data_IF_732464177756
#
_entry.id   IF_732464177756
#
_cell.length_a   1.000
_cell.length_b   1.000
_cell.length_c   1.000
_cell.angle_alpha   90.00
_cell.angle_beta   90.00
_cell.angle_gamma   90.00
#
_symmetry.space_group_name_H-M   'P 1'
#
loop_
_entity.id
_entity.type
_entity.pdbx_description
1 polymer ?
#
# COMPACT_ATOMS: atom_id res chain seq x y z
N UNK A 1 8.38 -18.50 56.83
CA UNK A 1 6.43 -17.96 56.84
C UNK A 1 6.12 -18.72 55.24
N UNK A 2 6.07 -19.81 55.24
CA UNK A 2 5.38 -20.41 53.81
C UNK A 2 3.74 -21.21 53.83
N UNK A 3 3.09 -21.14 53.24
CA UNK A 3 2.34 -21.85 53.34
C UNK A 3 1.73 -22.57 52.03
N UNK A 4 1.81 -23.69 51.80
CA UNK A 4 1.27 -24.17 50.40
C UNK A 4 -0.12 -24.46 50.72
N UNK A 5 -0.90 -25.01 49.40
CA UNK A 5 -2.13 -26.13 49.47
C UNK A 5 -2.53 -27.08 50.22
N UNK A 6 -3.32 -27.05 50.49
CA UNK A 6 -4.26 -28.48 50.69
C UNK A 6 -5.66 -28.32 49.74
N UNK A 7 -6.14 -29.69 49.23
CA UNK A 7 -6.96 -30.28 48.54
C UNK A 7 -8.15 -31.01 49.53
N UNK A 8 -9.12 -31.19 49.25
CA UNK A 8 -10.31 -32.33 49.60
C UNK A 8 -10.60 -33.00 51.34
N UNK A 9 -12.33 -32.66 50.67
CA UNK A 9 -12.83 -33.84 51.37
C UNK A 9 -14.20 -33.48 52.15
N UNK A 10 -15.07 -34.30 51.99
CA UNK A 10 -15.96 -35.36 50.97
C UNK A 10 -17.20 -35.41 51.47
N UNK A 11 -18.20 -36.41 50.71
CA UNK A 11 -19.58 -37.20 51.80
C UNK A 11 -21.04 -36.60 51.49
N UNK A 12 -21.89 -36.57 50.94
CA UNK A 12 -22.76 -37.28 50.75
C UNK A 12 -24.09 -37.56 51.42
N UNK A 13 -25.45 -37.31 51.48
CA UNK A 13 -26.35 -38.14 50.98
C UNK A 13 -27.70 -37.81 51.41
N UNK A 14 -28.34 -38.00 50.94
CA UNK A 14 -29.57 -38.95 49.71
C UNK A 14 -31.12 -38.41 49.13
N UNK A 15 -31.40 -38.84 48.42
CA UNK A 15 -32.68 -38.80 47.73
C UNK A 15 -33.35 -37.64 46.82
N UNK A 16 -34.40 -37.43 45.94
CA UNK A 16 -34.47 -39.00 45.53
C UNK A 16 -35.15 -38.36 43.65
N UNK A 17 -35.10 -39.03 42.96
CA UNK A 17 -35.46 -39.04 41.42
C UNK A 17 -36.47 -38.89 41.26
N UNK A 18 -36.63 -37.38 40.02
CA UNK A 18 -37.57 -37.41 39.24
C UNK A 18 -36.99 -36.50 37.90
N UNK A 19 -36.94 -37.67 36.61
CA UNK A 19 -36.41 -37.30 35.59
C UNK A 19 -37.86 -36.28 35.26
N UNK A 20 -37.22 -34.82 34.84
CA UNK A 20 -38.17 -34.55 33.19
C UNK A 20 -37.44 -33.28 32.21
N UNK A 21 -37.39 -34.34 31.53
CA UNK A 21 -36.75 -33.88 29.91
C UNK A 21 -37.07 -32.90 29.90
N UNK A 22 -36.32 -31.57 30.08
CA UNK A 22 -36.44 -29.95 29.68
C UNK A 22 -34.71 -29.62 29.21
N UNK A 23 -34.87 -29.92 27.89
CA UNK A 23 -33.58 -29.25 26.90
C UNK A 23 -34.00 -28.00 26.71
N UNK A 24 -33.11 -27.43 27.96
CA UNK A 24 -32.63 -25.68 27.47
C UNK A 24 -31.63 -25.82 26.73
N UNK A 25 -31.86 -25.43 25.10
CA UNK A 25 -31.07 -25.01 24.18
C UNK A 25 -30.45 -23.58 24.48
N UNK A 26 -29.65 -23.36 25.11
CA UNK A 26 -28.83 -22.39 25.13
C UNK A 26 -28.79 -22.04 23.20
N UNK A 27 -29.28 -21.03 22.70
CA UNK A 27 -29.11 -20.53 21.85
C UNK A 27 -27.90 -19.71 21.50
N UNK A 28 -26.49 -20.19 21.51
CA UNK A 28 -25.38 -19.97 20.92
C UNK A 28 -25.63 -19.26 19.36
N UNK A 29 -26.42 -17.99 19.63
CA UNK A 29 -25.86 -16.99 18.32
C UNK A 29 -24.78 -17.58 17.89
N UNK A 30 -24.56 -18.24 17.14
CA UNK A 30 -23.21 -17.99 15.86
C UNK A 30 -23.51 -16.80 14.97
N UNK A 31 -22.66 -15.79 15.51
CA UNK A 31 -23.06 -14.45 14.66
C UNK A 31 -21.87 -15.68 13.18
N UNK A 32 -23.11 -15.49 12.48
CA UNK A 32 -22.65 -15.98 10.92
C UNK A 32 -21.33 -14.94 10.37
N UNK A 33 -20.54 -15.48 10.07
CA UNK A 33 -19.56 -15.15 9.65
C UNK A 33 -20.08 -14.82 8.18
N UNK A 34 -20.46 -13.95 7.56
CA UNK A 34 -20.96 -13.51 6.61
C UNK A 34 -19.44 -13.12 5.95
N UNK A 35 -19.37 -14.11 4.80
CA UNK A 35 -18.12 -14.64 4.17
C UNK A 35 -18.17 -13.46 3.59
N UNK A 36 -17.01 -12.11 3.79
CA UNK A 36 -17.08 -10.86 2.58
C UNK A 36 -16.46 -11.65 1.48
N UNK A 37 -17.57 -11.27 0.69
CA UNK A 37 -17.20 -11.23 -0.83
C UNK A 37 -16.00 -10.64 -1.10
N UNK A 38 -15.52 -11.16 -2.43
CA UNK A 38 -14.39 -10.80 -3.09
C UNK A 38 -15.23 -9.32 -3.54
N UNK A 39 -14.36 -8.22 -3.55
CA UNK A 39 -15.24 -6.52 -3.94
C UNK A 39 -16.27 -7.58 -6.08
N UNK A 40 -16.98 -7.51 -6.01
CA UNK A 40 -18.09 -8.41 -6.88
C UNK A 40 -17.40 -8.67 -8.09
N UNK A 41 -17.09 -10.04 -8.55
CA UNK A 41 -16.18 -10.32 -9.79
C UNK A 41 -16.92 -9.21 -10.88
N UNK A 42 -16.99 -7.99 -10.90
CA UNK A 42 -17.27 -7.43 -12.07
C UNK A 42 -15.86 -7.91 -13.18
N UNK A 43 -15.97 -8.30 -13.94
CA UNK A 43 -15.59 -9.24 -14.94
C UNK A 43 -14.53 -7.73 -15.02
N UNK A 44 -13.01 -8.16 -15.05
CA UNK A 44 -11.84 -7.05 -14.92
C UNK A 44 -12.79 -6.87 -16.64
N UNK A 45 -12.32 -5.62 -17.41
CA UNK A 45 -12.51 -5.56 -18.63
C UNK A 45 -10.95 -6.27 -19.24
N UNK A 46 -11.50 -6.76 -20.32
CA UNK A 46 -10.60 -7.39 -20.81
C UNK A 46 -8.89 -6.82 -20.58
N UNK A 47 -8.12 -7.19 -20.34
CA UNK A 47 -6.66 -6.78 -20.21
C UNK A 47 -6.36 -6.45 -21.36
N UNK A 48 -5.82 -5.55 -21.50
CA UNK A 48 -4.74 -5.00 -22.89
C UNK A 48 -3.75 -3.77 -22.65
N UNK A 49 -2.52 -4.08 -23.32
CA UNK A 49 -1.42 -3.65 -22.82
C UNK A 49 -1.51 -1.99 -24.66
N UNK A 50 -0.24 -1.12 -23.58
CA UNK A 50 0.03 -0.09 -24.75
C UNK A 50 -0.21 -0.70 -26.01
N UNK A 51 0.81 -1.55 -26.37
CA UNK A 51 0.80 -2.46 -27.86
C UNK A 51 -0.13 -2.53 -28.35
N UNK A 52 -1.49 -2.80 -28.02
CA UNK A 52 -2.83 -3.33 -28.77
C UNK A 52 -3.28 -1.44 -28.58
N UNK A 53 -3.53 -1.06 -28.16
CA UNK A 53 -3.82 0.41 -27.99
C UNK A 53 -3.90 1.18 -26.77
N UNK A 54 -3.93 2.37 -27.31
CA UNK A 54 -3.65 3.67 -26.23
C UNK A 54 -5.54 4.26 -25.76
N UNK A 55 -5.15 4.92 -24.52
CA UNK A 55 -6.40 5.85 -24.09
C UNK A 55 -5.83 7.25 -24.63
N UNK A 56 -6.66 8.01 -25.45
CA UNK A 56 -6.34 9.09 -25.86
C UNK A 56 -7.42 10.20 -25.23
N UNK A 57 -6.45 11.20 -24.54
CA UNK A 57 -7.91 12.12 -24.19
C UNK A 57 -8.37 13.44 -25.06
N UNK A 58 -9.63 13.22 -25.31
CA UNK A 58 -10.53 13.66 -25.71
C UNK A 58 -10.28 15.69 -25.89
N UNK A 59 -9.06 16.65 -26.42
CA UNK A 59 -8.73 17.71 -26.12
C UNK A 59 -9.86 18.23 -26.75
N UNK A 60 -10.34 19.68 -25.90
CA UNK A 60 -11.34 20.40 -26.67
C UNK A 60 -10.26 21.31 -27.01
N UNK A 61 -10.78 22.13 -28.01
CA UNK A 61 -10.02 23.23 -29.13
C UNK A 61 -8.97 23.73 -28.16
N UNK A 62 -7.63 24.25 -28.26
CA UNK A 62 -6.84 25.36 -27.51
C UNK A 62 -6.53 26.47 -27.95
N UNK A 63 -7.16 27.66 -26.99
CA UNK A 63 -6.97 27.86 -25.97
C UNK A 63 -8.14 27.43 -25.16
N UNK A 64 -8.05 27.09 -23.92
CA UNK A 64 -9.11 26.93 -22.98
C UNK A 64 -9.86 27.85 -22.14
N UNK A 65 -11.08 28.78 -23.21
CA UNK A 65 -11.34 29.87 -21.97
C UNK A 65 -12.30 29.30 -21.15
N UNK A 66 -12.71 29.98 -20.17
CA UNK A 66 -13.93 29.53 -19.17
C UNK A 66 -15.14 29.57 -20.09
N UNK A 67 -15.19 30.00 -21.12
CA UNK A 67 -16.61 29.71 -21.86
C UNK A 67 -16.13 28.80 -22.31
N UNK A 68 -15.19 27.89 -23.20
CA UNK A 68 -14.68 27.08 -24.30
C UNK A 68 -14.98 25.84 -22.88
N UNK A 69 -14.53 25.94 -21.83
CA UNK A 69 -14.38 24.74 -20.60
C UNK A 69 -16.21 24.37 -20.53
N UNK A 70 -16.65 25.73 -20.03
CA UNK A 70 -18.31 24.99 -19.49
C UNK A 70 -18.79 24.72 -20.92
N UNK A 71 -18.34 25.43 -22.47
CA UNK A 71 -19.35 24.87 -23.75
C UNK A 71 -18.97 23.36 -24.04
N UNK A 72 -17.63 22.92 -23.43
CA UNK A 72 -17.23 21.44 -23.60
C UNK A 72 -17.41 20.50 -22.44
N UNK A 73 -18.14 20.59 -21.21
CA UNK A 73 -17.56 20.42 -20.24
C UNK A 73 -18.18 18.94 -20.28
N UNK A 74 -19.00 18.26 -21.45
CA UNK A 74 -19.60 17.18 -21.97
C UNK A 74 -18.51 16.61 -22.58
N UNK A 75 -17.46 16.91 -23.04
CA UNK A 75 -16.25 16.44 -23.98
C UNK A 75 -14.36 16.33 -22.55
N UNK A 76 -14.86 16.93 -21.47
CA UNK A 76 -13.67 17.33 -20.71
C UNK A 76 -13.58 16.07 -19.67
N UNK A 77 -12.37 15.40 -19.81
CA UNK A 77 -11.98 13.17 -19.17
C UNK A 77 -12.57 13.11 -19.87
N UNK A 78 -12.94 12.98 -20.78
CA UNK A 78 -13.16 11.81 -21.84
C UNK A 78 -12.38 11.38 -22.35
N UNK A 79 -12.17 10.00 -22.79
CA UNK A 79 -11.20 9.53 -23.79
C UNK A 79 -11.63 8.58 -24.58
N UNK A 80 -10.69 8.41 -25.74
CA UNK A 80 -11.01 7.21 -26.49
C UNK A 80 -9.60 6.65 -27.35
N UNK A 81 -9.97 5.65 -27.86
CA UNK A 81 -9.06 4.75 -27.93
C UNK A 81 -8.38 4.74 -29.50
N UNK A 82 -7.04 5.09 -28.82
CA UNK A 82 -5.84 5.32 -30.35
C UNK A 82 -5.30 3.95 -30.33
N UNK A 83 -4.05 4.22 -31.46
CA UNK A 83 -3.42 3.16 -31.92
C UNK A 83 -2.15 3.09 -30.60
N UNK A 84 -1.96 1.75 -30.95
CA UNK A 84 -0.75 0.67 -30.04
C UNK A 84 0.49 1.26 -30.28
N UNK A 85 1.57 1.04 -29.09
CA UNK A 85 2.61 1.47 -29.15
C UNK A 85 3.60 0.97 -29.41
N UNK A 86 4.34 0.18 -30.61
CA UNK A 86 5.08 -0.61 -31.07
C UNK A 86 6.72 -0.93 -30.27
N UNK A 87 6.76 -1.86 -29.86
CA UNK A 87 8.15 -1.72 -29.38
C UNK A 87 9.32 -1.12 -30.58
N UNK A 88 9.83 -0.38 -29.37
CA UNK A 88 10.80 0.29 -29.64
C UNK A 88 12.70 -0.62 -29.88
N UNK A 89 13.16 -0.60 -30.87
CA UNK A 89 14.52 -1.20 -30.87
C UNK A 89 15.46 0.02 -30.35
N UNK A 90 15.97 -0.53 -29.39
CA UNK A 90 17.20 0.41 -28.54
C UNK A 90 18.40 0.22 -28.98
N UNK A 91 18.65 0.49 -30.37
CA UNK A 91 20.51 0.12 -30.53
C UNK A 91 21.33 1.09 -29.84
N UNK A 92 21.44 2.13 -29.24
CA UNK A 92 22.20 2.80 -28.22
C UNK A 92 22.50 2.48 -27.24
N UNK A 93 21.77 1.16 -26.80
CA UNK A 93 22.48 0.05 -25.28
C UNK A 93 23.11 -0.95 -25.87
N UNK A 94 22.89 -2.28 -25.92
CA UNK A 94 23.48 -2.87 -26.87
C UNK A 94 22.87 -2.81 -28.74
N UNK A 95 23.94 -2.58 -29.49
CA UNK A 95 24.08 -3.30 -30.90
C UNK A 95 23.07 -5.04 -31.30
N UNK A 96 22.88 -4.68 -31.80
CA UNK A 96 21.73 -5.89 -32.48
C UNK A 96 23.24 -6.84 -33.09
N UNK A 97 22.97 -7.96 -32.59
CA UNK A 97 23.45 -9.45 -33.01
C UNK A 97 23.16 -9.66 -34.33
N UNK A 98 24.10 -10.77 -34.73
CA UNK A 98 24.08 -10.69 -36.11
C UNK A 98 22.81 -12.44 -36.69
N UNK A 99 21.83 -11.93 -35.80
CA UNK A 99 20.81 -12.73 -35.96
C UNK A 99 21.06 -14.59 -35.23
N UNK A 100 19.59 -15.00 -35.40
CA UNK A 100 19.41 -16.33 -34.40
C UNK A 100 18.25 -16.16 -33.60
N UNK A 101 17.52 -17.47 -33.23
CA UNK A 101 16.30 -17.92 -32.00
C UNK A 101 16.75 -16.71 -30.74
N UNK A 102 15.70 -15.57 -30.74
CA UNK A 102 15.81 -14.98 -29.48
C UNK A 102 14.81 -16.04 -28.46
N UNK A 103 15.48 -15.80 -26.98
CA UNK A 103 14.64 -16.21 -26.17
C UNK A 103 14.46 -15.08 -25.27
N UNK A 104 13.33 -15.19 -23.84
CA UNK A 104 13.11 -14.22 -23.22
C UNK A 104 13.76 -14.59 -22.20
N UNK A 105 14.80 -13.43 -21.57
CA UNK A 105 15.56 -13.92 -20.54
C UNK A 105 15.23 -13.87 -19.20
N UNK A 106 14.20 -12.82 -19.18
CA UNK A 106 13.40 -12.26 -17.43
C UNK A 106 12.07 -11.80 -18.65
N UNK A 107 11.06 -11.79 -17.40
CA UNK A 107 10.19 -11.13 -17.87
C UNK A 107 8.98 -11.03 -16.22
N UNK A 108 9.06 -9.40 -15.84
CA UNK A 108 9.12 -9.46 -14.71
C UNK A 108 7.76 -7.95 -14.59
N UNK A 109 7.38 -7.75 -13.75
CA UNK A 109 6.43 -6.43 -13.52
C UNK A 109 7.22 -5.60 -12.82
N UNK A 110 7.36 -4.11 -13.14
CA UNK A 110 7.89 -3.53 -12.36
C UNK A 110 6.93 -2.03 -11.80
N UNK A 111 6.53 -2.26 -10.88
CA UNK A 111 5.15 -0.90 -10.27
C UNK A 111 5.71 -0.07 -9.11
N UNK A 112 5.53 1.51 -9.02
CA UNK A 112 6.34 2.25 -8.74
C UNK A 112 5.33 3.16 -8.41
N UNK A 113 5.14 4.29 -6.79
CA UNK A 113 4.49 5.13 -6.29
C UNK A 113 3.33 4.66 -6.50
N UNK A 114 2.90 3.68 -5.98
CA UNK A 114 1.23 3.33 -5.05
C UNK A 114 0.66 4.15 -4.69
N UNK A 115 1.39 5.03 -3.30
CA UNK A 115 0.05 5.45 -2.63
C UNK A 115 -0.84 5.24 -2.09
N UNK A 116 -0.76 4.09 -1.82
CA UNK A 116 -1.52 3.96 -0.71
C UNK A 116 -2.08 4.80 0.49
N UNK A 117 -2.99 5.54 0.71
CA UNK A 117 -3.37 6.62 1.50
C UNK A 117 -4.30 6.23 2.39
N UNK A 118 -4.16 6.51 3.75
CA UNK A 118 -5.63 6.77 4.41
C UNK A 118 -6.21 8.14 3.90
N UNK A 119 -7.06 8.28 3.33
CA UNK A 119 -7.84 9.85 2.91
C UNK A 119 -8.66 10.86 4.70
N UNK A 120 -8.92 9.43 5.66
CA UNK A 120 -9.46 10.09 7.08
C UNK A 120 -7.97 10.17 7.74
N UNK A 121 -7.01 10.37 7.30
CA UNK A 121 -5.98 10.53 7.75
C UNK A 121 -6.14 12.28 8.16
N UNK A 122 -5.74 12.80 9.56
CA UNK A 122 -4.96 14.35 10.00
C UNK A 122 -4.12 14.43 9.07
N UNK A 123 -3.34 13.83 8.68
CA UNK A 123 -1.85 14.35 7.70
C UNK A 123 -2.39 14.49 6.41
N UNK A 124 -2.98 14.64 5.99
CA UNK A 124 -3.21 14.59 4.63
C UNK A 124 -2.80 16.30 4.40
N UNK A 125 -2.90 16.79 3.14
CA UNK A 125 -2.18 18.36 3.02
C UNK A 125 -3.39 19.08 2.26
N UNK A 126 -3.33 20.14 1.91
CA UNK A 126 -3.96 21.19 0.92
C UNK A 126 -4.18 20.52 -0.16
N UNK A 127 -3.01 20.57 -1.05
CA UNK A 127 -3.46 19.91 -2.11
C UNK A 127 -3.73 18.60 -2.60
N UNK A 128 -4.11 17.67 -1.36
CA UNK A 128 -4.42 16.17 -1.25
C UNK A 128 -5.40 15.55 -0.52
N UNK A 129 -6.07 16.76 0.27
CA UNK A 129 -7.25 16.14 0.63
C UNK A 129 -8.14 16.07 0.06
N UNK A 130 -8.13 17.13 -1.01
CA UNK A 130 -9.45 16.88 -2.50
C UNK A 130 -9.15 15.93 -3.45
N UNK A 131 -8.32 14.69 -3.12
CA UNK A 131 -8.16 13.35 -3.97
C UNK A 131 -8.75 12.61 -4.01
N UNK A 132 -9.71 12.45 -4.83
CA UNK A 132 -10.17 11.21 -5.16
C UNK A 132 -9.55 10.08 -5.02
N UNK A 133 -8.70 9.90 -5.89
CA UNK A 133 -7.28 8.85 -5.92
C UNK A 133 -7.17 8.13 -4.79
N UNK A 134 -7.19 9.01 -3.53
CA UNK A 134 -7.05 8.63 -1.90
C UNK A 134 -8.24 7.28 -1.92
N UNK A 135 -9.40 7.80 -2.20
CA UNK A 135 -10.55 7.38 -1.65
C UNK A 135 -10.55 5.69 -2.18
N UNK A 136 -9.68 5.49 -3.19
CA UNK A 136 -9.73 4.24 -4.08
C UNK A 136 -8.82 2.95 -4.37
N UNK A 137 -7.24 3.86 -3.79
CA UNK A 137 -6.25 3.72 -3.87
C UNK A 137 -6.13 1.96 -3.79
N UNK A 138 -6.65 2.00 -2.65
CA UNK A 138 -6.41 0.17 -2.32
C UNK A 138 -7.27 -0.55 -3.29
N UNK A 139 -8.62 0.09 -3.54
CA UNK A 139 -9.45 -0.75 -4.90
C UNK A 139 -8.60 -0.84 -6.05
N UNK A 140 -7.71 0.28 -5.89
CA UNK A 140 -7.16 0.53 -8.13
C UNK A 140 -5.70 -0.42 -7.28
N UNK A 141 -5.49 -0.90 -6.37
CA UNK A 141 -4.25 -1.47 -6.09
C UNK A 141 -4.86 -2.89 -6.52
N UNK A 142 -6.10 -3.59 -6.00
CA UNK A 142 -6.77 -4.29 -6.41
C UNK A 142 -7.33 -4.97 -7.72
N UNK A 143 -7.49 -4.05 -8.21
CA UNK A 143 -7.28 -3.52 -9.87
C UNK A 143 -6.30 -4.26 -10.25
N UNK A 144 -5.18 -3.66 -10.32
CA UNK A 144 -4.08 -3.94 -10.68
C UNK A 144 -3.27 -5.01 -10.57
N UNK A 145 -3.57 -5.96 -9.16
CA UNK A 145 -3.29 -7.32 -9.19
C UNK A 145 -3.95 -8.15 -9.61
N UNK A 146 -5.61 -7.72 -9.91
CA UNK A 146 -5.92 -8.89 -10.73
C UNK A 146 -5.65 -8.49 -12.51
N UNK A 147 -5.86 -7.29 -13.17
CA UNK A 147 -4.98 -7.00 -14.07
C UNK A 147 -3.56 -7.84 -14.26
N UNK A 148 -2.79 -8.04 -13.54
CA UNK A 148 -1.25 -8.46 -13.30
C UNK A 148 -1.47 -10.05 -13.71
N UNK A 149 -2.39 -10.79 -13.46
CA UNK A 149 -2.93 -12.39 -12.81
C UNK A 149 -3.05 -12.96 -14.02
N UNK A 150 -4.14 -11.62 -14.81
CA UNK A 150 -4.57 -12.09 -16.28
C UNK A 150 -3.69 -11.61 -17.18
N UNK A 151 -2.73 -10.90 -17.32
CA UNK A 151 -1.68 -11.34 -17.78
C UNK A 151 -0.35 -12.61 -17.98
N UNK A 152 -0.48 -12.86 -16.90
CA UNK A 152 0.36 -14.43 -16.25
C UNK A 152 -0.09 -15.19 -16.95
N UNK A 153 -1.78 -15.47 -17.49
CA UNK A 153 -2.47 -16.32 -17.83
C UNK A 153 -1.48 -16.83 -19.48
N UNK A 154 -0.90 -15.72 -20.10
CA UNK A 154 -0.46 -16.06 -21.01
C UNK A 154 1.25 -16.29 -21.06
N UNK A 155 1.95 -15.92 -20.07
CA UNK A 155 3.44 -15.98 -19.57
C UNK A 155 3.89 -15.87 -17.63
N UNK A 156 3.95 -16.79 -17.06
CA UNK A 156 3.87 -16.60 -15.84
C UNK A 156 5.43 -15.49 -15.42
N UNK A 157 5.30 -14.57 -14.76
CA UNK A 157 6.25 -13.48 -13.99
C UNK A 157 7.26 -14.13 -13.86
N UNK A 158 8.50 -13.96 -13.57
CA UNK A 158 9.70 -14.33 -12.95
C UNK A 158 9.82 -13.54 -11.56
N UNK A 159 9.25 -13.13 -11.57
CA UNK A 159 9.10 -11.70 -10.45
C UNK A 159 8.31 -10.71 -10.62
N UNK A 160 7.68 -10.44 -9.43
CA UNK A 160 7.09 -8.53 -9.39
C UNK A 160 8.21 -7.64 -8.34
N UNK A 161 8.12 -6.79 -8.97
CA UNK A 161 9.33 -5.60 -8.11
C UNK A 161 8.15 -3.65 -7.82
N UNK A 162 8.34 -3.18 -6.90
CA UNK A 162 7.28 -2.30 -6.16
C UNK A 162 8.56 -1.39 -5.90
N UNK A 163 9.07 -0.57 -6.68
CA UNK A 163 10.51 -0.06 -6.65
C UNK A 163 9.85 1.98 -5.50
N UNK A 164 9.34 1.87 -4.56
CA UNK A 164 9.31 2.61 -3.59
C UNK A 164 7.84 3.59 -3.49
N UNK A 165 7.33 4.04 -2.30
CA UNK A 165 5.91 4.84 -2.65
C UNK A 165 4.88 4.04 -2.44
N UNK A 166 5.48 2.90 -1.98
CA UNK A 166 4.05 1.75 -1.68
C UNK A 166 2.61 2.40 -0.53
N UNK A 167 3.14 3.39 0.57
CA UNK A 167 1.99 4.01 1.29
C UNK A 167 2.36 5.50 0.99
N UNK A 168 1.64 6.34 1.62
CA UNK A 168 1.57 7.94 1.77
C UNK A 168 2.33 8.65 2.59
N UNK A 169 2.13 7.77 3.89
CA UNK A 169 2.86 8.66 5.24
C UNK A 169 3.30 7.94 6.41
N UNK A 170 3.62 6.68 5.78
CA UNK A 170 3.88 5.84 6.45
C UNK A 170 3.26 5.04 7.73
N UNK A 171 2.33 5.52 7.48
CA UNK A 171 1.10 4.90 9.01
C UNK A 171 1.50 3.55 8.88
N UNK A 172 0.95 2.81 10.33
CA UNK A 172 0.71 1.19 9.75
C UNK A 172 -0.42 0.62 9.08
N UNK A 173 -1.55 1.10 9.17
CA UNK A 173 -2.35 1.18 8.12
C UNK A 173 -2.34 1.26 6.78
N UNK A 174 -1.89 1.89 6.31
CA UNK A 174 -1.69 2.59 5.18
C UNK A 174 -0.94 0.72 4.48
N UNK A 175 0.27 0.53 5.51
CA UNK A 175 1.54 -0.60 5.06
C UNK A 175 0.50 -2.18 5.61
N UNK A 176 -0.41 -2.34 6.28
CA UNK A 176 -0.85 -3.18 6.26
C UNK A 176 -2.11 -3.82 4.97
N UNK A 177 -2.80 -2.40 4.40
CA UNK A 177 -3.82 -2.39 3.29
C UNK A 177 -2.75 -2.75 2.09
N UNK A 178 -1.44 -2.21 1.67
CA UNK A 178 -0.72 -2.43 0.61
C UNK A 178 -0.39 -3.98 0.75
N UNK A 179 0.19 -4.33 2.35
CA UNK A 179 0.41 -6.02 2.12
C UNK A 179 -0.56 -7.29 1.72
N UNK A 180 -1.74 -6.56 2.42
CA UNK A 180 -2.91 -7.42 2.97
C UNK A 180 -3.10 -7.24 0.95
N UNK A 181 -3.71 -6.69 0.54
CA UNK A 181 -3.77 -6.21 -1.09
C UNK A 181 -3.44 -6.86 -1.91
N UNK A 182 -1.58 -7.19 -1.51
CA UNK A 182 -0.84 -7.90 -2.51
C UNK A 182 -0.99 -9.27 -2.17
N UNK A 183 -1.11 -9.82 -1.00
CA UNK A 183 -0.69 -10.91 -0.62
C UNK A 183 -2.48 -11.81 -1.05
N UNK A 184 -3.41 -11.05 -1.17
CA UNK A 184 -4.78 -11.33 -1.38
C UNK A 184 -5.33 -11.74 0.09
N UNK A 185 -5.43 -11.01 1.20
CA UNK A 185 -5.97 -11.02 2.26
C UNK A 185 -7.32 -10.19 2.41
N UNK A 186 -8.17 -9.93 3.71
CA UNK A 186 -9.20 -9.21 4.36
C UNK A 186 -8.88 -7.90 4.43
N UNK A 187 -9.16 -6.68 3.60
CA UNK A 187 -9.08 -5.39 3.77
C UNK A 187 -9.99 -4.31 4.22
N UNK A 188 -9.88 -3.87 5.23
CA UNK A 188 -10.87 -2.82 5.83
C UNK A 188 -10.20 -1.73 5.82
N UNK A 189 -10.38 -1.17 4.77
CA UNK A 189 -10.04 0.47 4.18
C UNK A 189 -10.50 1.80 5.36
N UNK A 190 -11.79 1.77 6.03
CA UNK A 190 -12.09 2.32 6.95
C UNK A 190 -11.22 2.66 8.16
N UNK A 191 -10.70 3.99 8.11
CA UNK A 191 -9.94 4.49 9.52
C UNK A 191 -10.43 5.09 10.09
N UNK A 192 -12.00 5.91 9.93
CA UNK A 192 -12.48 6.90 10.77
C UNK A 192 -13.86 6.66 11.55
N UNK A 193 -15.23 7.09 11.39
CA UNK A 193 -16.11 6.45 11.85
C UNK A 193 -16.82 5.38 11.41
N UNK A 194 -16.09 4.09 12.07
CA UNK A 194 -17.20 2.86 11.34
C UNK A 194 -18.52 3.10 11.35
N UNK A 195 -18.86 3.16 10.02
CA UNK A 195 -20.31 3.85 9.37
C UNK A 195 -20.57 3.15 7.87
N UNK A 196 -21.36 3.35 7.71
CA UNK A 196 -21.43 2.63 6.34
C UNK A 196 -22.94 3.42 5.59
N UNK A 197 -22.62 4.60 4.99
CA UNK A 197 -22.92 5.87 4.37
C UNK A 197 -24.15 5.39 3.18
N UNK A 198 -23.20 4.27 2.62
CA UNK A 198 -24.27 3.55 1.68
C UNK A 198 -25.24 2.00 2.30
N UNK A 199 -25.93 1.99 2.74
CA UNK A 199 -26.38 1.01 3.47
C UNK A 199 -25.97 -0.44 2.55
N UNK A 200 -25.10 -1.55 3.10
CA UNK A 200 -25.50 -2.41 2.48
C UNK A 200 -23.80 -3.28 2.16
N UNK A 201 -23.34 -3.87 1.73
CA UNK A 201 -21.76 -4.19 1.27
C UNK A 201 -20.87 -3.89 -0.27
N UNK A 202 -20.10 -3.64 -0.38
CA UNK A 202 -19.15 -3.24 -1.65
C UNK A 202 -20.03 -1.91 -2.33
N UNK A 203 -20.43 -1.16 -2.05
CA UNK A 203 -21.41 0.28 -2.56
C UNK A 203 -20.49 1.24 -1.97
N UNK A 204 -19.42 1.29 -1.01
CA UNK A 204 -18.41 2.81 -0.72
C UNK A 204 -17.11 2.25 -0.51
N UNK A 205 -16.58 3.07 -0.48
CA UNK A 205 -15.07 2.64 -0.69
C UNK A 205 -14.36 3.04 1.15
N UNK A 206 -14.91 2.61 1.84
CA UNK A 206 -14.95 2.29 3.17
C UNK A 206 -15.13 0.37 3.62
N UNK A 207 -16.05 0.12 2.90
CA UNK A 207 -16.63 -1.48 2.96
C UNK A 207 -15.47 -2.25 3.05
N UNK A 208 -15.18 -3.33 4.03
CA UNK A 208 -14.04 -4.43 3.82
C UNK A 208 -14.48 -5.23 2.74
N UNK A 209 -13.91 -5.46 2.11
CA UNK A 209 -13.69 -6.61 0.83
C UNK A 209 -12.22 -7.66 0.77
N UNK A 210 -12.62 -8.91 0.75
CA UNK A 210 -11.39 -10.12 0.59
C UNK A 210 -10.76 -9.38 -1.25
N UNK A 211 -9.55 -9.29 -0.75
CA UNK A 211 -8.28 -9.17 -2.24
C UNK A 211 -8.26 -9.96 -3.22
N UNK A 212 -8.05 -9.47 -4.32
CA UNK A 212 -7.55 -11.14 -5.20
C UNK A 212 -6.33 -11.51 -5.01
N UNK A 213 -5.17 -10.27 -4.79
CA UNK A 213 -3.80 -11.16 -4.29
C UNK A 213 -2.99 -11.00 -5.60
N UNK A 214 -2.05 -11.41 -5.86
CA UNK A 214 -0.91 -11.32 -6.51
C UNK A 214 -1.50 -12.92 -6.12
N UNK A 215 -1.39 -14.03 -7.84
CA UNK A 215 -0.81 -15.41 -7.98
C UNK A 215 0.66 -15.68 -7.18
N UNK A 216 0.02 -16.43 -5.77
CA UNK A 216 1.15 -16.85 -5.06
C UNK A 216 2.98 -17.73 -5.33
N UNK A 217 2.59 -17.79 -7.04
CA UNK A 217 3.61 -18.59 -7.46
C UNK A 217 4.53 -17.60 -7.33
N UNK A 218 4.38 -16.24 -7.99
CA UNK A 218 5.32 -15.51 -7.93
C UNK A 218 5.70 -14.52 -7.24
N UNK A 219 6.94 -14.73 -6.73
CA UNK A 219 7.81 -14.01 -5.58
C UNK A 219 7.66 -12.46 -6.10
N UNK A 220 7.48 -11.32 -5.24
CA UNK A 220 7.06 -10.13 -4.81
C UNK A 220 8.15 -9.49 -4.07
N UNK A 221 8.88 -8.19 -4.69
CA UNK A 221 9.43 -7.44 -3.83
C UNK A 221 9.44 -6.03 -3.68
N UNK A 222 9.72 -5.37 -2.52
CA UNK A 222 9.71 -4.17 -2.68
C UNK A 222 11.20 -3.25 -2.47
N UNK A 223 11.23 -2.41 -2.79
CA UNK A 223 12.38 -0.85 -2.96
C UNK A 223 11.76 -0.05 -1.61
N UNK A 224 12.34 0.00 -0.60
CA UNK A 224 11.71 1.22 0.41
C UNK A 224 11.66 3.03 -0.77
N UNK A 225 10.93 3.47 -0.18
CA UNK A 225 10.71 5.08 -1.10
C UNK A 225 10.19 6.07 0.33
N UNK A 226 10.74 7.50 0.36
CA UNK A 226 10.83 8.27 0.71
C UNK A 226 8.89 8.19 1.58
N UNK A 227 8.27 8.20 1.32
CA UNK A 227 6.63 7.68 1.88
C UNK A 227 6.43 6.49 2.41
N UNK A 228 7.49 5.93 2.45
CA UNK A 228 7.19 4.62 3.10
C UNK A 228 7.63 4.83 4.33
N UNK A 229 9.07 6.25 4.39
CA UNK A 229 9.84 6.09 5.60
C UNK A 229 9.26 7.62 6.14
N UNK A 230 8.38 8.45 5.42
CA UNK A 230 8.25 9.62 5.92
C UNK A 230 6.81 10.04 6.38
N UNK A 231 6.31 11.17 6.65
CA UNK A 231 4.82 11.38 6.37
C UNK A 231 4.98 12.49 5.04
N UNK A 232 3.69 12.26 4.25
CA UNK A 232 4.04 12.70 3.16
C UNK A 232 5.02 13.15 2.18
N UNK A 233 5.92 11.82 2.37
CA UNK A 233 7.16 11.96 2.00
C UNK A 233 8.41 12.52 2.36
N UNK A 234 8.30 13.90 3.46
CA UNK A 234 8.82 14.78 3.50
C UNK A 234 9.04 14.87 5.00
N UNK A 235 7.96 14.91 5.87
CA UNK A 235 8.54 14.93 7.29
C UNK A 235 9.22 13.92 8.00
N UNK A 236 9.91 13.82 8.56
CA UNK A 236 10.63 12.88 9.40
C UNK A 236 9.34 12.34 10.71
N UNK A 237 9.34 11.37 11.48
CA UNK A 237 8.39 11.04 12.63
C UNK A 237 9.77 11.34 13.54
N UNK A 238 9.53 12.86 14.08
CA UNK A 238 9.61 13.01 15.14
C UNK A 238 9.82 13.93 15.23
N UNK A 239 9.69 14.72 16.85
CA UNK A 239 8.83 15.65 17.35
C UNK A 239 9.74 16.80 17.02
N UNK A 240 10.69 17.29 16.67
CA UNK A 240 12.00 18.49 16.27
C UNK A 240 11.54 18.55 14.65
N UNK A 241 11.34 17.38 14.06
CA UNK A 241 10.64 17.73 12.46
C UNK A 241 9.50 18.11 12.60
N UNK A 242 8.64 17.62 13.15
CA UNK A 242 7.11 18.14 13.22
C UNK A 242 6.79 19.59 13.82
N UNK A 243 7.71 20.54 14.70
CA UNK A 243 7.89 21.38 15.39
C UNK A 243 8.21 21.88 14.05
N UNK A 244 9.55 22.03 13.17
CA UNK A 244 9.86 22.63 12.02
C UNK A 244 8.94 22.89 10.98
N UNK A 245 8.13 21.89 10.40
CA UNK A 245 7.06 21.73 9.66
C UNK A 245 5.44 22.15 10.11
N UNK A 246 5.73 22.73 11.21
CA UNK A 246 4.57 22.77 12.21
C UNK A 246 3.14 21.38 11.64
N UNK A 247 3.59 20.26 11.79
CA UNK A 247 2.98 19.72 11.86
C UNK A 247 3.26 18.73 13.47
N UNK A 248 2.35 18.20 13.92
CA UNK A 248 2.47 17.29 15.73
C UNK A 248 2.48 15.63 14.75
N UNK A 249 3.39 14.81 15.41
CA UNK A 249 3.47 13.62 15.15
C UNK A 249 2.56 12.73 16.52
N UNK A 250 2.08 13.08 16.86
CA UNK A 250 1.36 12.50 18.22
C UNK A 250 -0.34 12.70 17.43
N UNK A 251 -0.45 14.05 16.34
CA UNK A 251 -2.34 13.84 16.23
C UNK A 251 -2.60 11.99 14.69
N UNK A 252 -1.93 11.54 14.18
CA UNK A 252 -2.10 10.16 13.62
C UNK A 252 -3.57 9.29 14.81
N UNK A 253 -2.40 9.71 15.88
CA UNK A 253 -3.69 8.28 16.90
C UNK A 253 -4.20 9.10 17.47
N UNK A 254 -4.76 11.12 17.65
CA UNK A 254 -5.33 11.82 18.50
C UNK A 254 -6.66 11.88 17.62
N UNK A 255 -7.70 12.70 18.77
CA UNK A 255 -9.07 12.63 18.68
C UNK A 255 -9.46 14.24 17.85
N UNK A 256 -8.24 14.84 17.30
CA UNK A 256 -8.18 16.39 16.71
C UNK A 256 -7.20 15.99 15.17
N UNK A 257 -7.49 16.94 14.08
CA UNK A 257 -6.28 17.42 13.26
C UNK A 257 -5.29 18.56 13.65
N UNK A 258 -4.66 18.19 14.17
CA UNK A 258 -3.25 19.32 13.60
C UNK A 258 -2.83 19.57 13.00
N UNK A 259 -2.14 20.98 13.00
CA UNK A 259 -1.14 21.50 11.89
C UNK A 259 -1.36 22.56 11.52
N UNK A 260 -1.09 23.91 10.75
CA UNK A 260 -1.38 24.59 10.28
C UNK A 260 -2.73 24.39 9.58
N UNK A 261 -3.49 26.03 10.88
CA UNK A 261 -4.90 26.07 9.91
C UNK A 261 -5.22 26.10 7.82
N UNK A 262 -5.78 25.56 7.83
CA UNK A 262 -5.94 25.55 6.17
C UNK A 262 -5.37 24.75 5.19
N UNK A 263 -3.84 23.75 5.94
CA UNK A 263 -2.86 23.20 5.34
C UNK A 263 -2.91 21.78 4.82
N UNK A 264 -4.25 21.34 6.10
CA UNK A 264 -3.76 19.97 6.55
C UNK A 264 -5.55 19.50 6.45
N UNK A 265 -6.22 18.21 7.00
CA UNK A 265 -7.33 18.22 6.55
C UNK A 265 -7.53 16.33 6.60
N UNK A 266 -8.87 16.18 6.86
CA UNK A 266 -8.80 14.90 6.90
C UNK A 266 -10.47 14.43 5.58
N UNK A 267 -10.39 14.12 4.90
CA UNK A 267 -11.61 13.47 4.59
C UNK A 267 -12.73 12.79 5.50
N UNK A 268 -14.27 13.14 5.36
CA UNK A 268 -15.26 12.74 6.60
C UNK A 268 -15.88 11.56 5.19
N UNK A 269 -14.99 10.51 6.16
CA UNK A 269 -15.07 8.99 5.31
C UNK A 269 -16.96 8.27 5.68
N UNK A 270 -17.77 9.73 6.50
CA UNK A 270 -18.94 9.07 6.60
C UNK A 270 -20.04 9.72 5.94
N UNK A 271 -19.96 9.92 4.61
CA UNK A 271 -20.88 10.22 3.70
C UNK A 271 -19.39 10.05 2.15
N UNK A 272 -20.41 9.75 0.72
CA UNK A 272 -20.03 9.95 -0.37
C UNK A 272 -19.60 11.51 -1.05
N UNK A 273 -19.97 12.50 -0.42
CA UNK A 273 -19.76 13.65 -0.68
C UNK A 273 -18.42 13.64 -0.43
N UNK A 274 -17.06 14.39 -0.97
CA UNK A 274 -16.56 14.78 -0.53
C UNK A 274 -16.07 16.25 0.06
N UNK A 275 -16.42 16.13 1.81
CA UNK A 275 -16.35 16.77 2.66
C UNK A 275 -14.88 16.83 3.31
N UNK A 276 -14.15 17.79 3.67
CA UNK A 276 -13.22 17.73 4.31
C UNK A 276 -13.84 18.19 6.21
N UNK A 277 -13.00 17.56 6.89
CA UNK A 277 -12.34 17.70 8.36
C UNK A 277 -11.23 18.65 8.51
N UNK A 278 -11.45 20.36 8.67
CA UNK A 278 -10.54 20.68 8.17
C UNK A 278 -9.27 20.66 9.95
N UNK A 279 -8.53 21.53 10.08
CA UNK A 279 -7.04 21.41 11.09
C UNK A 279 -8.29 22.30 11.96
N UNK A 280 -8.00 21.60 13.48
CA UNK A 280 -8.50 21.80 14.53
C UNK A 280 -9.99 21.05 15.41
N UNK A 281 -10.42 20.56 14.33
CA UNK A 281 -11.99 19.91 14.04
C UNK A 281 -11.50 18.59 14.77
N UNK A 282 -12.73 17.71 15.21
CA UNK A 282 -12.82 16.25 15.75
C UNK A 282 -12.77 15.40 14.30
N UNK A 283 -11.54 14.37 14.62
CA UNK A 283 -11.45 13.40 13.29
C UNK A 283 -11.39 11.81 14.52
N UNK A 284 -11.88 10.92 14.26
CA UNK A 284 -11.84 9.69 14.98
C UNK A 284 -10.77 9.34 14.83
N UNK A 285 -10.41 8.93 16.36
CA UNK A 285 -9.04 8.43 16.72
C UNK A 285 -8.82 7.28 16.01
N UNK A 286 -7.89 6.89 14.97
CA UNK A 286 -7.36 5.22 15.02
C UNK A 286 -6.21 4.95 15.48
N UNK A 287 -5.79 3.97 16.45
CA UNK A 287 -4.30 3.55 16.93
C UNK A 287 -3.40 2.74 15.74
N UNK A 288 -3.89 2.12 14.44
CA UNK A 288 -3.59 1.43 13.52
C UNK A 288 -3.07 2.83 12.29
N UNK A 289 -3.45 4.31 12.90
CA UNK A 289 -2.47 5.43 12.27
C UNK A 289 -1.02 5.79 12.64
N UNK A 290 -0.32 4.68 13.85
CA UNK A 290 0.75 5.00 14.26
C UNK A 290 1.86 5.19 13.18
N UNK A 291 2.86 6.16 12.92
CA UNK A 291 3.87 6.32 12.10
C UNK A 291 4.76 5.17 12.62
N UNK A 292 5.69 4.20 11.39
CA UNK A 292 6.44 3.31 11.19
C UNK A 292 7.56 3.86 11.74
N UNK A 293 7.63 5.29 10.21
CA UNK A 293 9.22 4.68 9.90
C UNK A 293 9.64 4.15 8.94
N UNK A 294 11.08 4.23 8.50
CA UNK A 294 11.58 3.43 7.98
C UNK A 294 11.61 1.87 8.59
N UNK A 295 12.37 1.59 9.58
CA UNK A 295 12.35 0.36 10.81
C UNK A 295 11.01 -0.34 10.57
N UNK A 296 9.79 0.11 11.10
CA UNK A 296 8.60 -0.34 11.00
C UNK A 296 8.32 -0.78 9.35
N UNK A 297 8.30 0.51 8.44
CA UNK A 297 8.27 -0.34 7.30
C UNK A 297 8.87 -1.83 6.50
N UNK A 298 10.07 -1.57 6.91
CA UNK A 298 11.41 -2.48 6.56
C UNK A 298 10.60 -3.93 7.33
N UNK A 299 10.45 -4.08 8.42
CA UNK A 299 9.64 -5.31 9.65
C UNK A 299 8.30 -5.60 9.11
N UNK A 300 8.12 -4.28 8.52
CA UNK A 300 6.11 -4.72 8.06
C UNK A 300 6.21 -5.71 6.45
N UNK A 301 7.20 -5.28 5.88
CA UNK A 301 7.29 -5.81 4.52
C UNK A 301 8.66 -7.29 4.48
N UNK A 302 8.74 -7.20 5.82
CA UNK A 302 9.59 -8.66 5.63
C UNK A 302 9.29 -9.52 4.94
N UNK A 303 10.39 -10.35 4.30
CA UNK A 303 9.98 -11.41 3.02
C UNK A 303 9.88 -11.32 1.74
N UNK A 304 9.71 -9.64 1.72
CA UNK A 304 9.28 -9.63 0.51
C UNK A 304 10.89 -8.33 -0.29
N UNK A 305 12.16 -8.90 0.42
CA UNK A 305 13.67 -8.05 -0.06
C UNK A 305 14.45 -8.20 0.82
N UNK A 306 13.10 -8.19 1.97
CA UNK A 306 14.05 -7.48 2.94
C UNK A 306 14.09 -8.69 4.22
N UNK A 307 15.21 -8.96 5.17
CA UNK A 307 15.49 -10.10 5.98
C UNK A 307 15.46 -9.12 7.58
N UNK A 308 15.81 -10.00 8.58
CA UNK A 308 16.27 -9.49 9.70
C UNK A 308 17.27 -8.95 10.07
N UNK A 309 18.38 -9.19 9.24
CA UNK A 309 19.89 -7.86 9.06
C UNK A 309 19.05 -6.84 9.02
N UNK A 310 18.08 -6.37 7.62
CA UNK A 310 17.51 -5.34 7.75
C UNK A 310 17.08 -4.45 8.66
N UNK A 311 15.83 -5.54 9.35
CA UNK A 311 15.30 -5.22 10.54
C UNK A 311 16.48 -4.59 11.55
N UNK A 312 17.21 -5.15 12.02
CA UNK A 312 18.37 -4.61 12.80
C UNK A 312 18.98 -3.50 12.59
N UNK A 313 19.49 -3.65 11.62
CA UNK A 313 20.04 -1.98 10.78
C UNK A 313 19.72 -1.12 10.50
N UNK A 314 18.17 -1.38 10.15
CA UNK A 314 17.24 -0.41 9.73
C UNK A 314 17.07 0.36 8.54
N UNK A 315 17.28 -0.45 7.27
CA UNK A 315 18.60 -0.62 6.31
C UNK A 315 17.56 -1.14 5.50
N UNK A 316 16.85 -0.82 3.94
CA UNK A 316 16.31 -1.58 2.59
C UNK A 316 17.28 -2.09 1.88
N UNK A 317 18.63 -2.00 1.79
CA UNK A 317 19.30 -2.23 1.10
C UNK A 317 19.41 -4.13 0.70
N UNK A 318 19.30 -4.40 0.01
CA UNK A 318 19.07 -6.09 -0.29
C UNK A 318 19.23 -6.37 -1.63
N UNK A 319 19.59 -7.80 -2.18
CA UNK A 319 20.30 -8.52 -3.25
C UNK A 319 19.50 -9.96 -3.43
N UNK A 320 19.04 -9.83 -4.11
CA UNK A 320 18.10 -11.02 -4.91
C UNK A 320 18.62 -11.61 -6.25
N UNK A 321 18.74 -12.90 -5.96
CA UNK A 321 19.30 -13.97 -8.01
C UNK A 321 17.75 -13.87 -8.52
N UNK A 322 17.70 -13.52 -9.76
CA UNK A 322 16.54 -14.37 -10.51
C UNK A 322 16.83 -14.37 -11.50
N UNK A 323 16.47 -15.83 -11.74
CA UNK A 323 16.75 -17.26 -12.89
C UNK A 323 18.29 -17.64 -12.41
N UNK A 324 18.89 -17.66 -13.56
CA UNK A 324 20.44 -17.88 -13.66
C UNK A 324 21.20 -17.22 -14.05
N UNK A 325 21.11 -15.84 -14.11
CA UNK A 325 22.07 -14.88 -14.87
C UNK A 325 21.79 -13.37 -14.25
N UNK A 326 20.67 -13.05 -13.79
CA UNK A 326 20.11 -11.83 -13.32
C UNK A 326 20.52 -11.67 -12.06
N UNK A 327 21.34 -10.26 -11.31
CA UNK A 327 21.80 -10.29 -9.71
C UNK A 327 20.67 -8.84 -9.70
N UNK A 328 19.70 -8.44 -8.94
CA UNK A 328 18.69 -7.41 -8.45
C UNK A 328 19.72 -6.82 -7.29
N UNK A 329 19.71 -5.91 -7.35
CA UNK A 329 20.45 -5.09 -6.35
C UNK A 329 19.51 -3.96 -5.82
N UNK A 330 18.80 -3.90 -4.73
CA UNK A 330 17.90 -2.78 -4.48
C UNK A 330 18.20 -1.81 -3.36
N UNK A 331 18.62 -0.57 -3.63
CA UNK A 331 19.63 0.56 -2.98
C UNK A 331 17.88 1.42 -1.92
N UNK A 332 18.38 1.23 -0.59
CA UNK A 332 17.66 2.19 0.00
C UNK A 332 18.58 3.35 -0.19
N UNK A 333 17.74 4.47 -0.60
CA UNK A 333 18.30 5.97 -1.08
C UNK A 333 17.77 7.10 0.03
N UNK A 334 17.08 6.76 1.09
CA UNK A 334 16.54 7.70 2.40
C UNK A 334 17.30 8.55 2.92
N UNK A 335 18.04 9.38 2.72
CA UNK A 335 18.80 9.99 3.35
C UNK A 335 18.38 10.58 5.13
N UNK A 336 18.61 9.88 6.11
CA UNK A 336 18.84 9.64 7.26
C UNK A 336 19.55 10.87 7.98
N UNK A 337 20.41 11.35 7.57
CA UNK A 337 20.86 12.61 8.11
C UNK A 337 20.11 14.23 8.22
N UNK A 338 19.02 14.05 8.41
CA UNK A 338 18.01 15.26 8.43
C UNK A 338 19.44 16.63 8.50
N UNK A 339 19.85 16.70 9.45
CA UNK A 339 20.83 18.39 9.07
C UNK A 339 21.11 18.81 7.58
N UNK A 340 22.08 17.61 7.16
CA UNK A 340 22.77 17.18 5.67
C UNK A 340 21.64 17.61 4.37
N UNK A 341 20.57 17.19 4.37
CA UNK A 341 19.86 16.90 3.18
C UNK A 341 18.34 18.35 3.27
N UNK A 342 18.29 19.05 4.82
CA UNK A 342 17.76 19.33 4.62
C UNK A 342 16.53 19.44 5.17
N UNK A 343 16.35 18.27 5.78
CA UNK A 343 14.81 17.69 6.43
C UNK A 343 13.63 17.26 5.39
N UNK A 344 14.51 17.07 3.88
CA UNK A 344 13.39 16.82 3.08
C UNK A 344 13.35 15.59 2.16
N UNK A 345 12.80 15.34 1.24
CA UNK A 345 12.62 13.89 0.24
C UNK A 345 14.30 13.84 -0.41
N UNK A 346 15.53 14.20 -0.07
CA UNK A 346 16.42 14.03 -0.41
C UNK A 346 17.07 12.87 -0.74
N UNK A 347 17.42 12.21 -2.37
CA UNK A 347 18.27 10.41 -1.82
C UNK A 347 19.59 10.96 -1.92
N UNK A 348 19.85 9.77 -0.69
CA UNK A 348 21.51 9.98 -0.48
C UNK A 348 21.36 8.61 -0.62
N UNK A 349 22.97 7.95 -1.07
CA UNK A 349 23.76 6.78 -0.46
C UNK A 349 25.07 7.02 0.80
N UNK A 350 24.66 6.00 1.67
CA UNK A 350 25.66 6.52 2.83
C UNK A 350 27.08 5.84 2.37
N UNK A 351 28.06 6.47 2.56
CA UNK A 351 29.73 5.61 2.60
C UNK A 351 29.60 4.23 2.54
N UNK A 352 28.86 3.90 3.95
CA UNK A 352 29.35 2.17 4.11
C UNK A 352 28.33 1.32 3.25
N UNK A 353 27.03 1.85 2.42
CA UNK A 353 26.17 1.67 1.62
C UNK A 353 26.98 1.13 0.21
N UNK A 354 27.85 2.06 0.00
CA UNK A 354 28.53 2.40 -1.29
C UNK A 354 29.82 1.22 -1.09
N UNK A 355 30.80 1.55 -0.49
CA UNK A 355 31.73 0.86 0.23
C UNK A 355 31.75 -0.72 0.41
N UNK A 356 30.99 -0.86 1.49
CA UNK A 356 30.59 -1.95 2.26
C UNK A 356 29.10 -3.53 1.59
N UNK A 357 28.39 -2.30 0.96
CA UNK A 357 27.46 -2.99 -0.11
C UNK A 357 27.62 -3.18 -1.64
N UNK A 358 27.40 -1.86 -2.01
CA UNK A 358 26.99 -1.75 -3.47
C UNK A 358 28.58 -2.29 -4.16
N UNK A 359 29.41 -2.05 -3.71
CA UNK A 359 30.81 -2.26 -4.30
C UNK A 359 31.08 -3.88 -4.70
N UNK A 360 30.81 -4.11 -3.44
CA UNK A 360 31.39 -5.89 -2.94
C UNK A 360 29.97 -6.50 -3.72
N UNK A 361 28.91 -6.29 -3.78
CA UNK A 361 28.18 -7.03 -4.90
C UNK A 361 28.03 -6.99 -6.36
N UNK A 362 28.96 -5.59 -6.75
CA UNK A 362 29.05 -5.48 -7.89
C UNK A 362 29.93 -6.57 -8.51
N UNK A 363 31.17 -6.64 -7.50
CA UNK A 363 32.82 -7.28 -7.69
C UNK A 363 31.87 -8.87 -7.97
N UNK A 364 31.43 -9.43 -6.68
CA UNK A 364 30.40 -10.47 -7.29
C UNK A 364 29.86 -11.00 -7.91
N UNK A 365 29.05 -10.44 -8.30
CA UNK A 365 28.42 -10.16 -9.73
C UNK A 365 29.13 -10.45 -11.04
N UNK A 366 30.54 -10.21 -11.10
CA UNK A 366 31.63 -10.22 -12.40
C UNK A 366 31.80 -11.70 -12.32
N UNK A 367 32.11 -12.58 -10.73
CA UNK A 367 33.14 -13.51 -10.58
C UNK A 367 32.46 -14.80 -10.80
N UNK A 368 30.69 -14.53 -10.40
CA UNK A 368 30.06 -15.93 -10.53
C UNK A 368 29.07 -15.88 -11.36
N UNK A 369 29.66 -15.53 -12.69
CA UNK A 369 29.46 -16.21 -14.27
C UNK A 369 28.60 -17.65 -14.54
#
# INVERSE_FOLDING_TARGET
MEWRWTMERFYRKPLFCLLNVGVIFLLLTCAKEEKLSTIPQTEIPPSWTTLKKTLKPVLPPEPLSEEEIEKNKDKIGKFEFGDGEPHLLREDIPKKGKGGTRRSMLYFVHLSDVHIADEESPLRTEATMYEITARFSIQLLDAMMRTLNDFSKERPYDFIIFTGDSVDSSQLNEAEWFRKVVEGEEVDPDSGADDDPVPGPYNDFNDPFLAHGLDKRVPWYVVIGNHDCLIKGTIWPSFECALISGFDPVIATSDRVCGVKGLCGAQDGSTNEIRIIPAGEYTPPDERRRILGCGGFIEKLQGHGFNEDNIKRGYGNYVVDVGRVFRIIALDTICREDFLCGGLSSGCLERWQFEEFLIPELERAREEK
#
